data_IF_362316993345
#
_entry.id   IF_362316993345
#
_cell.length_a   1.000
_cell.length_b   1.000
_cell.length_c   1.000
_cell.angle_alpha   90.00
_cell.angle_beta   90.00
_cell.angle_gamma   90.00
#
_symmetry.space_group_name_H-M   'P 1'
#
loop_
_entity.id
_entity.type
_entity.pdbx_description
1 polymer ?
#
# COMPACT_ATOMS: atom_id res chain seq x y z
N UNK A 1 -19.54 -4.78 -50.02
CA UNK A 1 -19.53 -3.64 -49.50
C UNK A 1 -19.88 -3.84 -47.90
N UNK A 2 -18.58 -4.33 -47.26
CA UNK A 2 -18.98 -5.05 -45.89
C UNK A 2 -16.97 -4.78 -45.43
N UNK A 3 -16.73 -3.88 -44.77
CA UNK A 3 -15.59 -3.92 -43.65
C UNK A 3 -15.32 -2.26 -42.71
N UNK A 4 -16.22 -1.13 -43.00
CA UNK A 4 -15.59 -0.32 -42.42
C UNK A 4 -16.32 0.13 -41.24
N UNK A 5 -17.89 -0.65 -40.67
CA UNK A 5 -18.66 -1.00 -39.61
C UNK A 5 -17.54 -1.92 -38.44
N UNK A 6 -16.85 -2.44 -38.62
CA UNK A 6 -15.83 -3.67 -38.17
C UNK A 6 -14.73 -3.26 -37.65
N UNK A 7 -14.00 -1.66 -37.80
CA UNK A 7 -12.90 -1.44 -36.92
C UNK A 7 -13.25 -0.45 -36.37
N UNK A 8 -14.72 -0.02 -36.22
CA UNK A 8 -14.76 0.93 -35.18
C UNK A 8 -15.36 0.25 -33.84
N UNK A 9 -15.76 -1.05 -33.89
CA UNK A 9 -15.73 -2.26 -32.89
C UNK A 9 -14.86 -2.04 -32.05
N UNK A 10 -13.45 -2.42 -33.20
CA UNK A 10 -12.16 -2.25 -32.04
C UNK A 10 -11.64 -1.89 -31.48
N UNK A 11 -12.23 -0.67 -31.63
CA UNK A 11 -11.37 0.85 -30.94
C UNK A 11 -12.19 0.76 -29.12
N UNK A 12 -13.27 0.64 -29.04
CA UNK A 12 -13.99 0.55 -27.79
C UNK A 12 -13.61 -0.57 -26.69
N UNK A 13 -12.54 -1.35 -27.36
CA UNK A 13 -12.31 -2.38 -26.02
C UNK A 13 -10.64 -1.80 -24.72
N UNK A 14 -10.42 -0.60 -25.98
CA UNK A 14 -8.93 -0.42 -25.31
C UNK A 14 -8.72 0.84 -24.09
N UNK A 15 -10.25 1.01 -23.56
CA UNK A 15 -10.44 1.85 -21.83
C UNK A 15 -10.54 0.75 -20.78
N UNK A 16 -9.46 0.12 -20.92
CA UNK A 16 -9.13 -0.62 -19.76
C UNK A 16 -8.67 0.32 -18.63
N UNK A 17 -10.01 0.38 -17.94
CA UNK A 17 -10.33 1.41 -16.68
C UNK A 17 -8.41 1.06 -15.61
N UNK A 18 -7.77 1.06 -15.62
CA UNK A 18 -6.87 1.13 -14.26
C UNK A 18 -7.51 1.50 -13.57
N UNK A 19 -8.10 1.33 -12.61
CA UNK A 19 -8.75 2.33 -11.24
C UNK A 19 -7.76 3.16 -10.41
N UNK A 20 -7.85 4.09 -10.82
CA UNK A 20 -6.49 5.59 -10.37
C UNK A 20 -6.95 5.15 -8.85
N UNK A 21 -6.01 4.97 -7.57
CA UNK A 21 -5.95 4.89 -6.16
C UNK A 21 -6.60 5.95 -5.85
N UNK A 22 -7.76 6.14 -4.90
CA UNK A 22 -8.18 7.20 -4.19
C UNK A 22 -6.80 7.87 -3.37
N UNK A 23 -5.77 7.18 -3.06
CA UNK A 23 -4.84 7.58 -2.37
C UNK A 23 -3.69 6.93 -2.75
N UNK A 24 -2.62 7.41 -2.62
CA UNK A 24 -1.21 6.96 -2.60
C UNK A 24 -0.34 7.86 -2.12
N UNK A 25 0.24 7.08 -0.72
CA UNK A 25 1.03 8.19 0.04
C UNK A 25 2.36 7.16 0.43
N UNK A 26 3.93 7.48 -0.01
CA UNK A 26 5.19 6.63 0.26
C UNK A 26 6.19 7.72 1.05
N UNK A 27 6.65 7.25 2.01
CA UNK A 27 7.67 7.85 3.19
C UNK A 27 9.23 6.84 2.52
N UNK A 28 9.74 7.68 2.15
CA UNK A 28 11.52 7.09 2.29
C UNK A 28 12.10 7.30 3.27
N UNK A 29 12.55 6.40 3.47
CA UNK A 29 13.69 6.00 4.79
C UNK A 29 15.09 6.86 4.34
N UNK A 30 15.39 7.46 5.39
CA UNK A 30 16.79 8.02 5.18
C UNK A 30 18.15 6.80 5.62
N UNK A 31 18.94 7.18 4.69
CA UNK A 31 19.88 5.86 4.80
C UNK A 31 19.57 3.98 4.47
N UNK A 32 18.12 4.28 3.92
CA UNK A 32 17.75 2.82 3.90
C UNK A 32 17.40 1.99 5.15
N UNK A 33 17.40 3.32 6.49
CA UNK A 33 16.87 2.62 7.99
C UNK A 33 15.69 3.33 8.23
N UNK A 34 14.54 2.01 8.63
CA UNK A 34 13.71 2.00 9.20
C UNK A 34 14.12 2.12 10.61
N UNK A 35 13.58 3.04 11.60
CA UNK A 35 13.76 2.85 13.21
C UNK A 35 12.62 2.58 13.59
N UNK A 36 12.52 1.75 14.25
CA UNK A 36 11.70 0.97 15.18
C UNK A 36 10.26 1.79 15.64
N UNK A 37 11.05 3.13 16.26
CA UNK A 37 10.45 4.25 16.94
C UNK A 37 10.27 5.46 16.03
N UNK A 38 9.61 5.18 15.00
CA UNK A 38 9.85 6.27 13.72
C UNK A 38 8.53 5.64 12.93
N UNK A 39 7.61 5.75 13.81
CA UNK A 39 6.09 5.68 13.38
C UNK A 39 5.63 6.18 12.01
N UNK A 40 5.04 5.25 11.08
CA UNK A 40 4.78 6.26 9.82
C UNK A 40 2.83 6.52 10.28
N UNK A 41 3.15 7.95 9.41
CA UNK A 41 1.49 8.17 9.51
C UNK A 41 0.78 8.27 8.03
N UNK A 42 -0.53 8.31 7.67
CA UNK A 42 -0.63 8.66 6.22
C UNK A 42 -2.55 8.79 6.53
N UNK A 43 -2.69 10.21 5.56
CA UNK A 43 -4.02 10.73 5.82
C UNK A 43 -4.52 10.52 4.96
N UNK A 44 -4.94 9.22 5.02
CA UNK A 44 -6.33 8.66 3.90
C UNK A 44 -7.68 9.36 3.87
N UNK A 45 -7.80 10.03 2.89
CA UNK A 45 -9.72 11.16 2.77
C UNK A 45 -10.34 9.84 2.25
N UNK A 46 -11.28 9.83 3.26
CA UNK A 46 -12.32 8.62 3.09
C UNK A 46 -13.78 9.20 3.07
N UNK A 47 -14.89 8.80 2.24
CA UNK A 47 -16.01 9.18 1.75
C UNK A 47 -17.45 7.56 2.60
N UNK A 48 -17.99 8.45 3.76
CA UNK A 48 -18.99 7.44 4.90
C UNK A 48 -19.83 6.75 3.35
N UNK A 49 -19.78 5.41 3.55
CA UNK A 49 -20.35 4.38 3.11
C UNK A 49 -19.16 3.37 1.57
N UNK A 50 -18.26 4.20 1.76
CA UNK A 50 -17.29 3.95 0.79
C UNK A 50 -16.21 2.65 1.18
N UNK A 51 -16.43 1.83 0.09
CA UNK A 51 -15.71 0.55 0.70
C UNK A 51 -14.16 0.70 0.12
N UNK A 52 -13.77 0.28 0.60
CA UNK A 52 -11.84 0.74 0.20
C UNK A 52 -11.20 -0.79 0.84
N UNK A 53 -9.98 -0.75 -0.17
CA UNK A 53 -8.92 -2.14 -0.14
C UNK A 53 -7.69 -1.56 0.16
N UNK A 54 -6.98 -1.60 1.04
CA UNK A 54 -5.79 -1.36 1.24
C UNK A 54 -4.69 -1.93 1.36
N UNK A 55 -3.59 -1.29 0.46
CA UNK A 55 -2.32 -2.26 0.64
C UNK A 55 -0.98 -1.47 0.94
N UNK A 56 -0.34 -2.44 1.88
CA UNK A 56 0.88 -1.85 2.07
C UNK A 56 1.92 -2.05 1.03
N UNK A 57 2.70 -0.81 0.40
CA UNK A 57 3.73 -0.43 -0.51
C UNK A 57 5.58 -0.47 0.53
N UNK A 58 6.41 -1.99 0.08
CA UNK A 58 7.14 -1.93 0.88
C UNK A 58 8.38 -1.87 -0.47
N UNK A 59 9.00 -0.99 0.07
CA UNK A 59 10.67 -0.76 -0.96
C UNK A 59 11.51 -0.95 0.02
N UNK A 60 12.31 -2.27 -0.29
CA UNK A 60 13.65 -2.71 0.30
C UNK A 60 14.52 -3.12 -0.72
N UNK A 61 16.12 -3.10 0.06
CA UNK A 61 16.81 -3.32 -0.66
C UNK A 61 17.76 -5.05 -0.48
N UNK A 62 18.48 -5.16 -1.42
CA UNK A 62 19.65 -6.40 -0.94
C UNK A 62 20.72 -6.36 0.64
N UNK A 63 20.57 -5.00 1.16
CA UNK A 63 21.07 -4.80 2.90
C UNK A 63 20.08 -5.81 3.41
N UNK A 64 18.55 -5.27 2.63
CA UNK A 64 17.44 -6.25 3.71
C UNK A 64 17.82 -7.55 4.11
N UNK A 65 18.56 -8.18 5.59
CA UNK A 65 18.81 -9.52 5.43
C UNK A 65 17.57 -10.42 5.98
N UNK A 66 16.85 -9.79 6.06
CA UNK A 66 16.02 -10.96 6.72
C UNK A 66 14.54 -11.58 5.54
N UNK A 67 13.99 -12.52 5.21
CA UNK A 67 12.81 -13.04 4.62
C UNK A 67 11.52 -12.36 4.57
N UNK A 68 11.43 -12.04 5.98
CA UNK A 68 10.10 -11.25 6.19
C UNK A 68 10.07 -9.70 7.00
N UNK A 69 9.24 -8.92 6.95
CA UNK A 69 9.02 -8.05 7.54
C UNK A 69 7.98 -7.95 8.53
N UNK A 70 7.89 -7.71 9.80
CA UNK A 70 6.90 -7.62 10.83
C UNK A 70 6.65 -6.28 10.89
N UNK A 71 5.46 -5.52 10.81
CA UNK A 71 4.91 -4.84 11.26
C UNK A 71 3.76 -4.39 11.95
N UNK A 72 3.09 -3.44 13.06
CA UNK A 72 1.63 -3.40 12.88
C UNK A 72 1.20 -2.22 11.89
N UNK A 73 -0.36 -2.82 11.80
CA UNK A 73 -0.90 -1.68 11.57
C UNK A 73 -2.06 -1.14 12.06
N UNK A 74 -2.61 0.18 11.82
CA UNK A 74 -3.48 0.84 12.88
C UNK A 74 -4.20 1.72 12.21
N UNK A 75 -5.22 1.82 11.71
CA UNK A 75 -6.60 2.63 11.14
C UNK A 75 -7.31 3.37 12.52
N UNK A 76 -7.57 4.69 12.32
CA UNK A 76 -8.28 5.16 13.18
C UNK A 76 -9.29 6.38 12.16
N UNK A 77 -10.00 5.37 11.82
CA UNK A 77 -11.43 6.13 11.13
C UNK A 77 -11.94 7.44 11.52
N UNK A 78 -12.81 8.67 10.66
CA UNK A 78 -13.30 9.38 11.37
C UNK A 78 -14.45 9.00 12.49
N UNK A 79 -14.87 7.96 12.38
CA UNK A 79 -15.86 7.83 13.09
C UNK A 79 -15.57 7.63 14.50
N UNK A 80 -14.21 7.77 14.81
CA UNK A 80 -13.58 7.44 16.21
C UNK A 80 -13.62 5.71 16.70
N UNK A 81 -13.70 4.54 16.24
CA UNK A 81 -13.35 3.49 15.71
C UNK A 81 -11.60 3.52 15.85
N UNK A 82 -11.22 1.96 16.48
CA UNK A 82 -9.66 2.07 16.13
C UNK A 82 -9.71 0.37 15.73
N UNK A 83 -9.25 0.39 14.93
CA UNK A 83 -8.70 -1.25 14.28
C UNK A 83 -7.10 -1.41 14.20
N UNK A 84 -6.63 -2.69 14.36
CA UNK A 84 -5.64 -2.76 14.37
C UNK A 84 -4.82 -4.13 14.63
N UNK A 85 -3.80 -4.46 13.79
CA UNK A 85 -3.46 -6.39 13.70
C UNK A 85 -1.87 -6.13 13.04
N UNK A 86 -1.05 -7.17 13.54
CA UNK A 86 0.13 -7.49 13.56
C UNK A 86 0.01 -8.15 11.73
N UNK A 87 0.42 -7.71 11.51
CA UNK A 87 0.92 -8.77 9.78
C UNK A 87 3.12 -8.96 9.78
N UNK A 88 2.56 -10.05 9.35
CA UNK A 88 4.27 -10.60 8.93
C UNK A 88 3.99 -11.17 7.25
N UNK A 89 4.93 -9.92 6.37
CA UNK A 89 4.80 -10.20 5.08
C UNK A 89 6.27 -10.77 4.59
N UNK A 90 6.07 -11.53 3.76
CA UNK A 90 7.00 -12.21 3.56
C UNK A 90 7.55 -11.38 1.76
N UNK A 91 9.30 -11.52 2.16
CA UNK A 91 9.55 -10.32 0.96
C UNK A 91 9.97 -11.59 -0.37
N UNK A 92 9.91 -11.56 -1.31
CA UNK A 92 10.28 -11.98 -2.41
C UNK A 92 11.68 -11.31 -3.21
N UNK A 93 12.41 -11.86 -2.28
CA UNK A 93 14.44 -11.52 -2.48
C UNK A 93 14.75 -11.77 -4.13
N UNK A 94 13.95 -13.30 -4.65
CA UNK A 94 14.41 -13.56 -6.09
C UNK A 94 13.64 -12.57 -6.85
N UNK A 95 12.93 -11.37 -6.90
CA UNK A 95 12.29 -10.46 -7.41
C UNK A 95 12.81 -9.31 -7.52
N UNK A 96 14.36 -9.09 -6.46
CA UNK A 96 14.69 -7.87 -6.49
C UNK A 96 15.93 -7.37 -7.18
N UNK A 97 15.77 -8.40 -8.63
CA UNK A 97 16.98 -8.48 -9.38
C UNK A 97 16.93 -7.00 -10.15
N UNK A 98 18.43 -6.46 -9.60
CA UNK A 98 19.30 -5.36 -9.79
C UNK A 98 18.54 -3.89 -10.38
N UNK A 99 16.97 -3.86 -9.70
CA UNK A 99 16.41 -2.39 -10.04
C UNK A 99 17.09 -1.76 -8.45
N UNK A 100 17.20 -0.51 -7.85
CA UNK A 100 16.88 -0.12 -6.70
C UNK A 100 16.12 1.28 -7.05
N UNK A 101 14.57 0.53 -5.88
CA UNK A 101 13.36 1.13 -6.30
C UNK A 101 12.12 0.20 -5.99
N UNK A 102 12.67 -0.97 -6.45
CA UNK A 102 11.04 -1.56 -6.60
C UNK A 102 10.62 -1.81 -5.41
N UNK A 103 9.45 -1.66 -5.47
CA UNK A 103 8.73 -1.90 -4.16
C UNK A 103 7.90 -3.20 -4.25
N UNK A 104 7.11 -4.17 -3.30
CA UNK A 104 6.46 -5.12 -3.29
C UNK A 104 5.02 -4.28 -2.66
N UNK A 105 3.69 -5.34 -3.03
CA UNK A 105 2.82 -4.66 -3.12
C UNK A 105 1.83 -5.60 -1.87
N UNK A 106 1.43 -5.64 -0.45
CA UNK A 106 0.67 -6.38 0.29
C UNK A 106 -0.71 -6.06 0.23
N UNK A 107 -1.34 -6.99 0.36
CA UNK A 107 -2.96 -6.67 0.83
C UNK A 107 -3.02 -6.50 2.20
N UNK A 108 -3.61 -5.64 2.74
CA UNK A 108 -3.18 -5.83 4.74
C UNK A 108 -5.36 -5.74 4.96
N UNK A 109 -6.06 -4.70 3.77
CA UNK A 109 -7.54 -4.81 4.16
C UNK A 109 -7.89 -5.02 3.22
N UNK A 110 -9.80 -5.57 2.65
CA UNK A 110 -10.12 -5.19 1.83
C UNK A 110 -11.42 -4.86 2.47
N UNK A 111 -12.34 -4.81 1.35
CA UNK A 111 -13.68 -3.92 1.35
C UNK A 111 -14.19 -3.26 2.87
N UNK A 112 -13.00 -2.50 3.17
CA UNK A 112 -13.23 -1.72 4.38
C UNK A 112 -14.10 -0.72 4.50
N UNK A 113 -15.28 -0.45 5.39
CA UNK A 113 -16.53 0.15 5.08
C UNK A 113 -16.44 1.51 5.98
N UNK A 114 -16.57 2.35 5.42
CA UNK A 114 -16.68 3.85 6.89
C UNK A 114 -17.96 4.25 7.39
N UNK A 115 -18.02 4.78 8.60
CA UNK A 115 -19.49 4.85 8.98
C UNK A 115 -19.30 6.13 9.08
N UNK A 116 -18.50 7.36 8.34
CA UNK A 116 -18.30 8.80 8.24
C UNK A 116 -17.32 9.17 7.47
N UNK A 117 -17.63 10.29 6.58
CA UNK A 117 -16.85 11.13 5.48
C UNK A 117 -15.37 11.88 7.15
N UNK A 118 -14.17 11.48 6.23
CA UNK A 118 -13.46 12.46 6.54
C UNK A 118 -12.21 12.42 6.53
N UNK A 119 -10.73 12.37 7.30
CA UNK A 119 -9.74 11.89 7.56
C UNK A 119 -9.64 10.23 8.37
N UNK A 120 -9.32 9.31 7.51
CA UNK A 120 -8.65 7.89 8.33
C UNK A 120 -6.91 8.56 8.34
N UNK A 121 -6.35 7.92 9.97
CA UNK A 121 -5.28 8.27 9.85
C UNK A 121 -5.01 6.27 9.41
N UNK A 122 -3.95 6.50 9.02
CA UNK A 122 -3.11 4.76 8.63
C UNK A 122 -1.77 4.59 9.33
N UNK A 123 -1.79 4.49 10.62
CA UNK A 123 -0.23 4.51 11.30
C UNK A 123 0.29 3.15 10.91
N UNK A 124 1.68 2.70 10.84
CA UNK A 124 2.07 1.59 10.07
C UNK A 124 3.37 2.01 11.33
N UNK A 125 3.62 0.80 11.65
CA UNK A 125 4.92 0.90 12.98
C UNK A 125 5.69 -0.20 12.68
N UNK A 126 6.98 -0.28 12.99
CA UNK A 126 7.81 -1.54 12.26
C UNK A 126 8.24 -2.34 14.01
N UNK A 127 7.63 -3.52 13.40
CA UNK A 127 7.97 -4.58 14.25
C UNK A 127 9.16 -5.53 14.51
N UNK A 128 9.93 -5.23 13.61
CA UNK A 128 11.52 -5.80 13.35
C UNK A 128 12.29 -5.81 14.79
N UNK A 129 12.20 -7.22 15.40
CA UNK A 129 13.44 -7.18 16.85
C UNK A 129 14.85 -5.56 17.19
N UNK A 130 15.05 -5.85 16.10
CA UNK A 130 15.96 -4.32 15.93
C UNK A 130 15.70 -3.04 15.79
N UNK A 131 16.37 -2.46 16.77
CA UNK A 131 16.12 -0.70 16.48
C UNK A 131 16.19 -0.88 15.45
N UNK A 132 17.06 -0.44 14.49
CA UNK A 132 17.24 0.11 13.00
C UNK A 132 17.39 -0.99 12.81
N UNK A 133 16.32 -1.25 11.34
CA UNK A 133 15.80 -1.81 10.15
C UNK A 133 17.02 -1.35 9.02
N UNK A 134 17.70 -2.08 8.79
CA UNK A 134 18.06 -1.93 7.96
C UNK A 134 17.60 -2.26 6.47
N UNK A 135 18.14 -1.95 4.95
CA UNK A 135 17.62 -2.08 4.14
C UNK A 135 15.90 -1.94 3.51
N UNK A 136 15.60 -1.33 4.42
CA UNK A 136 14.12 -0.75 3.88
C UNK A 136 14.16 0.73 3.72
N UNK A 137 14.01 0.71 2.38
CA UNK A 137 14.18 1.49 1.09
C UNK A 137 12.71 3.03 1.34
N UNK A 138 12.08 2.18 0.88
CA UNK A 138 10.30 3.34 1.49
C UNK A 138 9.15 2.51 1.92
N UNK A 139 8.60 2.97 2.89
CA UNK A 139 6.95 2.57 3.17
C UNK A 139 6.03 3.23 2.76
N UNK A 140 4.66 2.72 2.18
CA UNK A 140 3.62 3.36 1.70
C UNK A 140 2.24 2.55 2.13
N UNK A 141 1.31 3.50 1.38
CA UNK A 141 0.04 2.79 1.64
C UNK A 141 -0.63 3.07 0.40
N UNK A 142 -1.35 2.59 -0.13
CA UNK A 142 -2.14 3.05 -1.02
C UNK A 142 -3.95 2.18 -0.43
N UNK A 143 -5.09 2.78 -1.01
CA UNK A 143 -6.26 3.00 -1.02
C UNK A 143 -7.21 3.12 -2.38
N UNK A 144 -7.73 1.83 -2.54
CA UNK A 144 -8.69 1.90 -3.69
C UNK A 144 -9.61 1.85 -3.65
N UNK A 145 -10.52 2.35 -4.16
CA UNK A 145 -11.99 1.50 -4.38
C UNK A 145 -12.35 -0.23 -4.79
N UNK A 146 -13.14 -0.91 -3.77
CA UNK A 146 -13.15 -2.12 -3.72
C UNK A 146 -13.80 -2.54 -5.08
N UNK A 147 -13.69 -3.18 -5.75
CA UNK A 147 -14.63 -3.89 -6.75
C UNK A 147 -16.06 -4.60 -6.65
#
# INVERSE_FOLDING_TARGET
MIKIGLLIYLVLVLFSCTQTPVFEGKVEMDHNIWNRFNFLMFEVPVTENELLDFDLIVGYTEEYPWDELTANISFYPPDGSMLSSDYTFKLDKESLSDVPGKSQVFSIRKQMKFGASGICKVRVENKMSKVQTPGISSVGISARRSE
#
